data_IF_688604642499
#
_entry.id   IF_688604642499
#
_cell.length_a   1.000
_cell.length_b   1.000
_cell.length_c   1.000
_cell.angle_alpha   90.00
_cell.angle_beta   90.00
_cell.angle_gamma   90.00
#
_symmetry.space_group_name_H-M   'P 1'
#
loop_
_entity.id
_entity.type
_entity.pdbx_description
1 polymer ?
#
# COMPACT_ATOMS: atom_id res chain seq x y z
N UNK A 1 1.55 -12.73 11.64
CA UNK A 1 1.87 -10.85 11.10
C UNK A 1 3.11 -10.41 10.40
N UNK A 2 2.84 -10.19 9.53
CA UNK A 2 4.34 -9.96 8.54
C UNK A 2 4.77 -9.19 8.66
N UNK A 3 5.88 -8.29 8.30
CA UNK A 3 6.14 -6.72 7.15
C UNK A 3 6.34 -7.48 5.82
N UNK A 4 5.84 -6.63 5.15
CA UNK A 4 5.71 -6.77 3.59
C UNK A 4 6.13 -5.59 3.29
N UNK A 5 7.65 -6.12 2.27
CA UNK A 5 7.77 -4.38 1.03
C UNK A 5 8.11 -4.73 -0.06
N UNK A 6 7.16 -3.59 -0.34
CA UNK A 6 6.58 -3.43 -1.84
C UNK A 6 7.66 -2.44 -2.50
N UNK A 7 7.84 -3.01 -3.41
CA UNK A 7 8.46 -1.27 -4.32
C UNK A 7 7.88 -1.37 -5.61
N UNK A 8 7.74 0.21 -5.55
CA UNK A 8 6.62 1.08 -6.83
C UNK A 8 5.26 0.56 -6.21
N UNK A 9 4.46 0.57 -4.79
CA UNK A 9 3.81 0.64 -4.74
C UNK A 9 2.19 1.07 -5.19
N UNK A 10 2.75 2.71 -5.18
CA UNK A 10 1.83 3.52 -6.20
C UNK A 10 1.47 3.22 -7.56
N UNK A 11 2.32 1.82 -8.20
CA UNK A 11 1.58 1.75 -9.88
C UNK A 11 0.31 0.64 -9.59
N UNK A 12 0.04 0.35 -10.37
CA UNK A 12 -1.02 -0.54 -10.28
C UNK A 12 -1.05 -1.78 -9.93
N UNK A 13 -0.18 -2.16 -9.91
CA UNK A 13 0.12 -3.74 -10.02
C UNK A 13 0.44 -3.89 -8.31
N UNK A 14 1.30 -2.27 -7.50
CA UNK A 14 1.44 -2.09 -6.34
C UNK A 14 0.11 -2.18 -5.47
N UNK A 15 -0.85 -1.47 -6.09
CA UNK A 15 -2.02 -0.66 -5.43
C UNK A 15 -3.22 -2.10 -5.49
N UNK A 16 -3.18 -3.13 -6.38
CA UNK A 16 -3.34 -4.43 -6.23
C UNK A 16 -3.12 -5.10 -5.51
N UNK A 17 -2.03 -5.08 -5.18
CA UNK A 17 -1.14 -6.28 -4.77
C UNK A 17 -1.29 -5.67 -3.08
N UNK A 18 -1.13 -4.86 -2.77
CA UNK A 18 -1.77 -4.08 -1.05
C UNK A 18 -2.90 -4.70 -0.94
N UNK A 19 -4.16 -4.60 -1.60
CA UNK A 19 -5.17 -5.00 -1.44
C UNK A 19 -5.51 -6.39 -1.33
N UNK A 20 -5.16 -6.97 -1.88
CA UNK A 20 -4.78 -8.50 -2.00
C UNK A 20 -4.32 -8.89 -0.65
N UNK A 21 -3.49 -8.46 -0.50
CA UNK A 21 -2.37 -8.92 0.76
C UNK A 21 -3.11 -8.74 2.18
N UNK A 22 -3.63 -7.30 2.28
CA UNK A 22 -4.52 -7.24 3.71
C UNK A 22 -6.15 -7.42 3.47
N UNK A 23 -6.41 -8.10 2.13
CA UNK A 23 -7.52 -8.93 2.43
C UNK A 23 -7.73 -10.12 2.56
N UNK A 24 -6.38 -10.95 2.56
CA UNK A 24 -6.18 -12.13 2.72
C UNK A 24 -5.53 -12.08 4.21
N UNK A 25 -4.84 -11.14 4.70
CA UNK A 25 -4.20 -11.20 5.94
C UNK A 25 -4.11 -9.32 6.24
N UNK A 26 -5.41 -9.16 7.14
CA UNK A 26 -5.63 -7.62 7.34
C UNK A 26 -4.01 -7.31 8.59
N UNK A 27 -3.53 -8.16 9.22
CA UNK A 27 -2.86 -7.84 10.42
C UNK A 27 -1.52 -7.57 9.73
N UNK A 28 -1.29 -7.81 8.49
CA UNK A 28 -0.07 -7.90 7.40
C UNK A 28 0.56 -6.18 7.94
N UNK A 29 1.86 -6.00 7.73
CA UNK A 29 2.23 -4.90 8.01
C UNK A 29 2.81 -4.39 6.31
N UNK A 30 2.44 -3.34 5.41
CA UNK A 30 3.12 -3.15 4.32
C UNK A 30 3.94 -1.86 4.41
N UNK A 31 4.83 -2.34 4.12
CA UNK A 31 6.28 -0.77 3.88
C UNK A 31 6.24 -0.95 2.66
N UNK A 32 5.63 0.54 1.96
CA UNK A 32 5.53 0.58 0.32
C UNK A 32 6.59 1.92 -0.25
N UNK A 33 7.53 1.60 -1.10
CA UNK A 33 8.29 2.47 -1.42
C UNK A 33 7.90 3.09 -2.90
N UNK A 34 7.94 4.36 -2.78
CA UNK A 34 7.36 5.09 -3.98
C UNK A 34 8.20 6.43 -4.28
N UNK A 35 8.22 7.35 -5.27
CA UNK A 35 8.76 8.44 -5.70
C UNK A 35 7.66 9.26 -5.72
N UNK A 36 6.24 9.14 -5.68
CA UNK A 36 5.16 10.39 -5.62
C UNK A 36 5.25 10.89 -4.10
N UNK A 37 5.65 11.97 -4.20
CA UNK A 37 5.50 12.72 -2.97
C UNK A 37 3.99 13.12 -1.63
N UNK A 38 2.78 12.71 -3.11
CA UNK A 38 1.74 13.13 -2.68
C UNK A 38 1.14 11.59 -1.88
N UNK A 39 0.61 11.66 -0.66
CA UNK A 39 0.78 10.07 -0.09
C UNK A 39 -1.03 9.87 -0.58
N UNK A 40 -1.48 10.75 -0.49
CA UNK A 40 -2.99 10.60 -0.45
C UNK A 40 -3.34 10.24 -1.67
N UNK A 41 -3.11 10.16 -2.99
CA UNK A 41 -3.06 9.55 -4.46
C UNK A 41 -3.10 8.20 -4.14
N UNK A 42 -2.01 7.69 -3.32
CA UNK A 42 -2.34 6.09 -3.78
C UNK A 42 -3.34 5.94 -2.62
N UNK A 43 -3.53 6.26 -1.57
CA UNK A 43 -4.94 5.64 -0.56
C UNK A 43 -5.89 5.91 -1.27
N UNK A 44 -5.97 7.63 -1.99
CA UNK A 44 -7.24 7.57 -2.58
C UNK A 44 -7.98 6.21 -3.77
N UNK A 45 -6.61 5.86 -4.44
CA UNK A 45 -6.70 5.16 -5.32
C UNK A 45 -6.95 3.27 -4.78
N UNK A 46 -6.35 3.57 -3.38
CA UNK A 46 -6.30 1.97 -2.89
C UNK A 46 -8.12 1.97 -2.62
N UNK A 47 -8.28 2.98 -2.00
CA UNK A 47 -10.21 2.81 -1.40
C UNK A 47 -10.73 2.45 -2.10
N UNK A 48 -10.83 3.00 -3.44
CA UNK A 48 -11.64 2.95 -4.52
C UNK A 48 -12.20 1.17 -4.77
N UNK A 49 -10.96 0.37 -5.08
CA UNK A 49 -10.98 -0.97 -4.79
C UNK A 49 -10.73 -1.75 -3.44
N UNK A 50 -10.77 -1.22 -2.53
CA UNK A 50 -10.65 -1.78 -1.13
C UNK A 50 -10.99 -1.44 0.16
N UNK A 51 -11.18 -1.67 1.79
CA UNK A 51 -11.36 -1.30 2.42
C UNK A 51 -10.42 -1.80 3.77
N UNK A 52 -9.10 -1.46 3.33
CA UNK A 52 -7.34 -1.63 3.75
C UNK A 52 -7.25 -0.47 4.68
N UNK A 53 -6.87 -1.28 5.75
CA UNK A 53 -6.67 -0.19 6.84
C UNK A 53 -5.65 0.17 6.85
N UNK A 54 -5.48 2.12 6.43
CA UNK A 54 -4.16 2.67 6.13
C UNK A 54 -3.44 2.38 7.19
N UNK A 55 -3.96 2.74 8.42
CA UNK A 55 -2.34 1.91 9.55
C UNK A 55 -1.36 0.98 9.19
N UNK A 56 -1.66 -0.10 8.34
CA UNK A 56 -1.39 -1.17 8.06
C UNK A 56 -0.02 -0.68 7.26
N UNK A 57 -0.36 0.39 6.72
CA UNK A 57 0.66 0.77 5.13
C UNK A 57 1.49 1.74 5.47
N UNK A 58 2.74 1.69 5.43
CA UNK A 58 3.56 3.13 5.76
C UNK A 58 4.35 3.50 3.98
N UNK A 59 4.14 4.34 3.91
CA UNK A 59 5.11 4.95 2.56
C UNK A 59 6.15 5.38 2.78
N UNK A 60 6.73 5.12 1.91
CA UNK A 60 8.23 5.81 2.50
C UNK A 60 8.64 6.15 0.94
N UNK A 61 8.43 7.85 0.97
CA UNK A 61 9.28 8.29 -0.54
C UNK A 61 10.66 8.57 -0.55
N UNK A 62 11.33 8.15 -1.81
CA UNK A 62 12.51 8.16 -2.23
C UNK A 62 12.29 8.56 -3.45
N UNK A 63 13.57 9.85 -3.77
CA UNK A 63 13.64 10.50 -4.86
C UNK A 63 14.61 9.47 -5.88
#
# INVERSE_FOLDING_TARGET
MKNILITGINGQDGIFLTAEILKKNPNHNIYGITRQKNKETFFHKLDTISNANHKKIRLLNID
#
